data_IF_317935062659
#
_entry.id   IF_317935062659
#
_cell.length_a   1.000
_cell.length_b   1.000
_cell.length_c   1.000
_cell.angle_alpha   90.00
_cell.angle_beta   90.00
_cell.angle_gamma   90.00
#
_symmetry.space_group_name_H-M   'P 1'
#
loop_
_entity.id
_entity.type
_entity.pdbx_description
1 polymer ?
#
# COMPACT_ATOMS: atom_id res chain seq x y z
N UNK A 1 -3.44 39.48 30.22
CA UNK A 1 -2.15 39.44 29.34
C UNK A 1 -2.81 38.39 27.74
N UNK A 2 -2.05 38.41 27.00
CA UNK A 2 -2.51 38.36 25.78
C UNK A 2 -3.29 36.28 25.51
N UNK A 3 -4.25 36.14 24.81
CA UNK A 3 -4.24 35.18 24.64
C UNK A 3 -3.45 33.98 23.75
N UNK A 4 -3.42 32.97 24.20
CA UNK A 4 -2.40 32.33 23.02
C UNK A 4 -2.38 32.00 21.78
N UNK A 5 -1.59 32.60 20.67
CA UNK A 5 -1.61 32.70 18.82
C UNK A 5 -2.71 31.42 18.58
N UNK A 6 -2.85 30.19 19.63
CA UNK A 6 -3.57 29.17 18.99
C UNK A 6 -4.94 29.62 18.97
N UNK A 7 -5.30 30.13 19.79
CA UNK A 7 -6.72 30.04 20.75
C UNK A 7 -7.27 31.74 19.50
N UNK A 8 -6.35 32.88 19.32
CA UNK A 8 -7.00 33.85 18.48
C UNK A 8 -7.35 32.93 16.99
N UNK A 9 -6.45 32.12 16.79
CA UNK A 9 -6.82 31.90 15.50
C UNK A 9 -7.57 30.83 15.52
N UNK A 10 -8.11 29.87 16.55
CA UNK A 10 -9.23 29.15 16.56
C UNK A 10 -10.58 29.94 16.42
N UNK A 11 -10.52 30.97 17.31
CA UNK A 11 -11.62 31.71 17.16
C UNK A 11 -12.07 32.24 15.83
N UNK A 12 -10.76 32.87 15.23
CA UNK A 12 -11.00 33.04 13.65
C UNK A 12 -11.42 32.26 12.71
N UNK A 13 -10.86 31.02 12.65
CA UNK A 13 -11.34 30.13 11.94
C UNK A 13 -13.36 29.27 12.40
N UNK A 14 -13.26 29.82 13.23
CA UNK A 14 -15.27 29.14 13.97
C UNK A 14 -15.90 30.65 13.19
N UNK A 15 -15.36 31.84 12.97
CA UNK A 15 -16.18 32.63 12.59
C UNK A 15 -16.45 32.96 11.09
N UNK A 16 -15.15 32.53 10.26
CA UNK A 16 -14.88 32.50 9.18
C UNK A 16 -16.00 31.26 8.44
N UNK A 17 -16.03 29.90 9.20
CA UNK A 17 -17.24 28.71 8.90
C UNK A 17 -18.63 29.17 9.01
N UNK A 18 -18.89 30.01 10.34
CA UNK A 18 -20.31 30.47 10.54
C UNK A 18 -20.67 31.50 9.09
N UNK A 19 -19.74 32.30 8.98
CA UNK A 19 -20.06 33.04 7.72
C UNK A 19 -19.81 32.06 6.76
N UNK A 20 -18.90 31.52 6.01
CA UNK A 20 -19.38 30.83 5.32
C UNK A 20 -20.63 29.90 5.00
N UNK A 21 -21.06 29.09 6.64
CA UNK A 21 -22.44 28.91 6.65
C UNK A 21 -23.74 29.52 6.01
N UNK A 22 -23.31 30.38 6.51
CA UNK A 22 -24.49 31.80 6.22
C UNK A 22 -24.67 32.09 5.00
N UNK A 23 -23.14 32.20 4.00
CA UNK A 23 -23.28 32.33 2.79
C UNK A 23 -24.11 31.34 2.30
N UNK A 24 -23.59 29.90 1.94
CA UNK A 24 -24.63 28.94 1.93
C UNK A 24 -25.24 28.76 2.11
N UNK A 25 -26.22 28.94 2.98
CA UNK A 25 -27.25 29.00 3.38
C UNK A 25 -28.17 29.78 2.05
N UNK A 26 -27.61 30.98 2.25
CA UNK A 26 -28.71 32.19 1.31
C UNK A 26 -28.23 31.51 -0.25
N UNK A 27 -27.42 30.76 -0.46
CA UNK A 27 -26.82 31.08 -2.09
C UNK A 27 -27.06 29.13 -2.65
N UNK A 28 -28.15 27.98 -2.11
CA UNK A 28 -28.22 26.93 -2.65
C UNK A 28 -26.87 26.14 -3.73
N UNK A 29 -27.37 27.07 -4.59
CA UNK A 29 -26.60 26.64 -5.87
C UNK A 29 -25.43 26.51 -5.55
N UNK A 30 -24.50 27.49 -5.23
CA UNK A 30 -22.81 27.27 -4.19
C UNK A 30 -22.69 26.27 -3.35
N UNK A 31 -23.64 25.96 -2.25
CA UNK A 31 -23.75 25.02 -1.52
C UNK A 31 -23.29 23.36 -2.54
N UNK A 32 -24.39 23.69 -3.28
CA UNK A 32 -25.02 22.11 -4.18
C UNK A 32 -23.26 21.87 -5.08
N UNK A 33 -23.05 23.26 -5.63
CA UNK A 33 -21.39 23.09 -6.33
C UNK A 33 -20.14 22.47 -5.32
N UNK A 34 -19.85 22.81 -4.39
CA UNK A 34 -19.14 22.60 -3.17
C UNK A 34 -19.26 21.55 -2.73
N UNK A 35 -20.27 20.65 -2.34
CA UNK A 35 -21.11 19.02 -2.38
C UNK A 35 -20.48 18.58 -3.33
N UNK A 36 -20.43 18.90 -4.48
CA UNK A 36 -20.38 17.81 -5.56
C UNK A 36 -18.96 17.75 -5.87
N UNK A 37 -18.14 19.16 -5.82
CA UNK A 37 -16.88 18.87 -5.98
C UNK A 37 -15.83 18.28 -4.59
N UNK A 38 -16.40 18.08 -3.77
CA UNK A 38 -15.68 17.37 -2.25
C UNK A 38 -16.12 16.16 -2.54
N UNK A 39 -17.46 15.26 -3.45
CA UNK A 39 -17.62 14.25 -3.64
C UNK A 39 -16.88 13.70 -4.83
N UNK A 40 -16.73 14.62 -5.71
CA UNK A 40 -15.40 14.57 -7.18
C UNK A 40 -13.99 14.29 -6.18
N UNK A 41 -13.81 14.23 -5.30
CA UNK A 41 -12.23 14.61 -4.49
C UNK A 41 -12.34 13.69 -3.89
N UNK A 42 -13.19 13.30 -3.16
CA UNK A 42 -13.22 11.92 -2.46
C UNK A 42 -13.56 10.87 -3.38
N UNK A 43 -14.23 10.26 -4.78
CA UNK A 43 -14.08 9.36 -5.34
C UNK A 43 -12.58 9.46 -6.09
N UNK A 44 -12.20 10.75 -6.82
CA UNK A 44 -10.51 10.28 -6.76
C UNK A 44 -9.52 9.71 -5.87
N UNK A 45 -10.00 10.35 -4.70
CA UNK A 45 -8.81 9.40 -3.73
C UNK A 45 -9.07 7.99 -3.64
N UNK A 46 -10.39 7.93 -3.53
CA UNK A 46 -10.59 6.74 -2.96
C UNK A 46 -9.64 5.73 -4.65
N UNK A 47 -10.22 6.21 -5.85
CA UNK A 47 -9.69 5.75 -7.19
C UNK A 47 -8.12 5.43 -6.93
N UNK A 48 -7.42 6.26 -6.77
CA UNK A 48 -6.21 6.80 -6.31
C UNK A 48 -5.35 5.49 -5.52
N UNK A 49 -6.43 5.49 -4.52
CA UNK A 49 -5.90 4.24 -3.25
C UNK A 49 -6.14 2.86 -3.62
N UNK A 50 -7.02 2.83 -4.64
CA UNK A 50 -7.46 1.05 -5.27
C UNK A 50 -6.22 1.03 -5.95
N UNK A 51 -5.80 1.93 -6.97
CA UNK A 51 -4.63 1.97 -7.49
C UNK A 51 -3.22 1.45 -7.28
N UNK A 52 -3.09 1.81 -6.09
CA UNK A 52 -2.12 1.68 -4.91
C UNK A 52 -2.16 0.44 -4.95
N UNK A 53 -3.08 0.11 -4.34
CA UNK A 53 -3.40 -1.21 -3.25
C UNK A 53 -3.38 -2.40 -4.33
N UNK A 54 -3.94 -1.86 -6.05
CA UNK A 54 -3.78 -3.29 -6.99
C UNK A 54 -2.01 -3.39 -7.16
N UNK A 55 -1.49 -2.26 -7.68
CA UNK A 55 -0.37 -2.37 -7.70
C UNK A 55 0.81 -3.15 -6.86
N UNK A 56 0.28 -2.92 -5.32
CA UNK A 56 0.98 -3.38 -4.40
C UNK A 56 0.89 -5.11 -4.17
N UNK A 57 -0.58 -5.74 -4.82
CA UNK A 57 -0.84 -6.63 -5.11
C UNK A 57 -0.44 -7.62 -5.57
N UNK A 58 -0.10 -6.55 -6.99
CA UNK A 58 0.36 -7.49 -8.43
C UNK A 58 2.07 -7.27 -8.51
N UNK A 59 2.42 -6.29 -7.69
CA UNK A 59 4.29 -6.53 -7.14
C UNK A 59 4.30 -7.82 -6.19
N UNK A 60 3.50 -7.75 -5.19
CA UNK A 60 3.41 -9.27 -4.15
C UNK A 60 3.51 -10.17 -5.22
N UNK A 61 2.44 -10.42 -6.12
CA UNK A 61 2.55 -12.12 -6.80
C UNK A 61 3.16 -12.36 -7.83
N UNK A 62 4.01 -10.99 -8.30
CA UNK A 62 5.07 -10.71 -8.90
C UNK A 62 6.26 -11.34 -8.28
N UNK A 63 6.95 -11.14 -7.14
CA UNK A 63 7.89 -11.45 -6.43
C UNK A 63 7.47 -12.98 -5.74
N UNK A 64 5.97 -13.20 -5.24
CA UNK A 64 5.57 -14.82 -4.81
C UNK A 64 6.20 -15.90 -6.39
N UNK A 65 5.60 -15.33 -7.72
CA UNK A 65 5.91 -16.50 -8.79
C UNK A 65 7.43 -16.40 -8.58
N UNK A 66 8.25 -15.18 -9.08
CA UNK A 66 9.83 -15.33 -9.21
C UNK A 66 10.66 -15.80 -8.00
N UNK A 67 9.94 -16.50 -6.81
CA UNK A 67 10.58 -17.39 -5.59
C UNK A 67 10.09 -18.37 -5.90
N UNK A 68 8.70 -18.80 -6.18
CA UNK A 68 8.29 -19.91 -7.18
C UNK A 68 9.21 -20.87 -8.09
N UNK A 69 9.54 -19.53 -9.58
CA UNK A 69 10.35 -20.34 -10.36
C UNK A 69 11.82 -20.74 -9.70
N UNK A 70 12.69 -20.01 -8.73
CA UNK A 70 13.76 -20.23 -8.45
C UNK A 70 13.80 -20.97 -7.26
N UNK A 71 12.68 -21.60 -6.23
CA UNK A 71 12.79 -23.07 -5.72
C UNK A 71 12.85 -23.63 -6.36
N UNK A 72 11.86 -23.99 -7.28
CA UNK A 72 12.24 -24.91 -8.87
C UNK A 72 13.16 -25.33 -9.30
N UNK A 73 14.08 -24.34 -9.59
CA UNK A 73 15.57 -24.20 -10.45
C UNK A 73 16.56 -25.22 -9.15
N UNK A 74 16.30 -24.20 -7.85
CA UNK A 74 16.87 -25.18 -6.65
C UNK A 74 16.94 -26.38 -6.75
N UNK A 75 15.40 -26.74 -6.56
CA UNK A 75 15.23 -28.52 -6.26
C UNK A 75 16.19 -29.11 -7.88
N UNK A 76 15.92 -28.83 -8.95
CA UNK A 76 16.51 -29.32 -9.65
C UNK A 76 18.27 -29.74 -9.89
N UNK A 77 18.82 -28.33 -9.06
CA UNK A 77 20.10 -28.44 -8.72
C UNK A 77 20.71 -29.30 -7.91
N UNK A 78 19.80 -29.27 -6.73
CA UNK A 78 19.69 -30.33 -5.88
C UNK A 78 19.71 -32.20 -6.35
N UNK A 79 18.75 -32.40 -7.15
CA UNK A 79 19.03 -33.39 -7.68
C UNK A 79 20.33 -33.72 -8.53
N UNK A 80 20.36 -33.13 -9.26
CA UNK A 80 21.31 -33.25 -10.30
C UNK A 80 23.13 -33.28 -9.27
N UNK A 81 23.16 -32.61 -8.62
CA UNK A 81 23.75 -32.65 -7.26
C UNK A 81 24.07 -34.29 -7.02
N UNK A 82 22.84 -35.32 -6.44
CA UNK A 82 22.63 -36.04 -5.72
C UNK A 82 23.15 -37.13 -7.17
N UNK A 83 22.18 -36.86 -8.48
CA UNK A 83 22.77 -37.73 -9.17
C UNK A 83 24.14 -37.70 -9.92
N UNK A 84 24.66 -36.77 -9.64
CA UNK A 84 26.18 -36.41 -9.80
C UNK A 84 27.23 -37.04 -8.78
N UNK A 85 26.67 -37.64 -7.48
CA UNK A 85 27.41 -37.85 -6.46
C UNK A 85 27.81 -36.64 -5.85
N UNK A 86 27.83 -35.43 -5.89
CA UNK A 86 28.69 -34.43 -5.25
C UNK A 86 27.61 -33.86 -4.01
N UNK A 87 27.57 -34.94 -3.22
CA UNK A 87 26.69 -34.99 -2.24
C UNK A 87 27.14 -33.67 -0.71
N UNK A 88 27.79 -33.53 -0.80
CA UNK A 88 28.43 -31.78 -0.11
C UNK A 88 28.01 -31.13 -0.93
N UNK A 89 27.89 -30.84 -1.88
CA UNK A 89 27.41 -29.72 -2.65
C UNK A 89 25.88 -30.05 -3.12
N UNK A 90 24.99 -31.01 -2.87
CA UNK A 90 23.50 -31.30 -2.65
C UNK A 90 22.93 -31.17 -1.22
N UNK A 91 23.71 -31.20 -0.06
CA UNK A 91 23.35 -30.55 0.94
C UNK A 91 23.83 -29.44 1.03
N UNK A 92 24.56 -28.42 0.93
CA UNK A 92 24.37 -27.18 0.17
C UNK A 92 23.51 -26.57 -0.29
N UNK A 93 23.51 -26.97 -1.22
CA UNK A 93 21.87 -26.41 -2.40
C UNK A 93 20.67 -26.53 -1.34
N UNK A 94 20.45 -28.14 -0.60
CA UNK A 94 19.35 -28.51 -0.20
C UNK A 94 19.05 -27.15 0.83
N UNK A 95 20.10 -26.83 1.73
CA UNK A 95 20.29 -25.76 2.44
C UNK A 95 19.19 -24.53 2.27
N UNK A 96 20.29 -23.87 0.91
CA UNK A 96 19.54 -22.87 0.64
C UNK A 96 17.78 -22.68 -0.02
N UNK A 97 17.65 -23.87 -0.55
CA UNK A 97 16.46 -24.35 -0.91
C UNK A 97 15.64 -23.92 0.46
N UNK A 98 15.79 -24.91 1.54
CA UNK A 98 15.14 -24.28 2.84
C UNK A 98 14.73 -23.35 2.97
N UNK A 99 15.95 -22.16 2.71
CA UNK A 99 15.58 -20.82 3.05
C UNK A 99 14.61 -20.26 2.39
N UNK A 100 14.78 -20.59 0.94
CA UNK A 100 13.91 -20.09 0.13
C UNK A 100 12.44 -20.21 0.24
N UNK A 101 11.98 -21.58 0.81
CA UNK A 101 11.00 -22.19 0.97
C UNK A 101 10.37 -21.74 2.59
N UNK A 102 11.18 -21.23 3.11
CA UNK A 102 11.19 -20.35 4.30
C UNK A 102 10.32 -19.63 3.84
N UNK A 103 11.09 -18.07 3.31
CA UNK A 103 10.66 -17.01 2.99
C UNK A 103 9.38 -16.81 1.88
N UNK A 104 8.98 -17.79 1.17
CA UNK A 104 7.30 -18.56 0.70
C UNK A 104 6.48 -17.99 1.76
N UNK A 105 6.92 -19.15 2.69
CA UNK A 105 5.78 -19.34 3.75
C UNK A 105 5.72 -18.17 4.65
N UNK A 106 6.57 -16.79 4.62
CA UNK A 106 6.84 -15.99 5.53
C UNK A 106 5.80 -15.01 4.27
N UNK A 107 5.64 -14.96 3.20
CA UNK A 107 5.28 -14.37 2.38
C UNK A 107 3.88 -14.51 2.32
N UNK A 108 3.88 -15.67 2.23
CA UNK A 108 2.25 -16.14 1.77
C UNK A 108 1.24 -16.09 3.24
#
# INVERSE_FOLDING_TARGET
MSAAPGGWFEQLEAQLERQLETFLAANPAQEALLQEQEQQEKQQRLKRRRLELQGQADQARTGLLALVAEINQWQQRVQRARDAGADDLADRAERHLGQLMGQGRDRW
#
